data_IF_738789982318
#
_entry.id   IF_738789982318
#
_cell.length_a   1.000
_cell.length_b   1.000
_cell.length_c   1.000
_cell.angle_alpha   90.00
_cell.angle_beta   90.00
_cell.angle_gamma   90.00
#
_symmetry.space_group_name_H-M   'P 1'
#
loop_
_entity.id
_entity.type
_entity.pdbx_description
1 polymer ?
#
# COMPACT_ATOMS: atom_id res chain seq x y z
N UNK A 1 29.59 -2.84 16.88
CA UNK A 1 29.37 -4.32 16.75
C UNK A 1 29.70 -5.44 15.90
N UNK A 2 30.39 -6.02 15.55
CA UNK A 2 30.90 -7.19 14.73
C UNK A 2 30.19 -8.48 13.81
N UNK A 3 28.87 -8.16 14.24
CA UNK A 3 28.36 -9.30 13.49
C UNK A 3 27.74 -8.63 12.13
N UNK A 4 28.50 -9.09 11.15
CA UNK A 4 27.70 -8.25 8.97
C UNK A 4 26.61 -9.37 8.93
N UNK A 5 26.09 -7.78 8.34
CA UNK A 5 25.11 -8.23 7.25
C UNK A 5 24.37 -9.98 7.39
N UNK A 6 25.09 -11.52 7.37
CA UNK A 6 24.69 -12.53 7.75
C UNK A 6 23.94 -12.89 8.74
N UNK A 7 24.06 -12.21 10.01
CA UNK A 7 23.38 -12.12 11.27
C UNK A 7 22.15 -11.91 11.41
N UNK A 8 21.88 -10.71 10.38
CA UNK A 8 20.37 -10.49 10.39
C UNK A 8 19.71 -10.93 9.39
N UNK A 9 19.77 -11.96 8.66
CA UNK A 9 19.58 -13.02 7.69
C UNK A 9 19.00 -14.30 8.64
N UNK A 10 20.28 -14.51 9.40
CA UNK A 10 20.10 -16.06 10.34
C UNK A 10 18.47 -15.44 11.08
N UNK A 11 18.87 -14.56 11.91
CA UNK A 11 17.83 -14.07 12.86
C UNK A 11 16.15 -14.20 12.54
N UNK A 12 16.10 -13.57 11.09
CA UNK A 12 14.74 -13.44 9.88
C UNK A 12 14.42 -14.93 10.35
N UNK A 13 15.57 -15.63 9.35
CA UNK A 13 15.30 -17.29 9.35
C UNK A 13 14.77 -18.35 10.29
N UNK A 14 15.39 -18.10 11.22
CA UNK A 14 14.72 -18.35 12.57
C UNK A 14 13.71 -18.27 12.91
N UNK A 15 12.90 -16.72 13.39
CA UNK A 15 11.84 -16.34 13.41
C UNK A 15 10.89 -17.13 12.05
N UNK A 16 11.14 -17.67 10.88
CA UNK A 16 10.67 -17.44 9.89
C UNK A 16 9.95 -19.21 10.48
N UNK A 17 11.27 -20.27 10.60
CA UNK A 17 11.26 -21.10 11.07
C UNK A 17 9.98 -21.28 11.98
N UNK A 18 10.51 -20.58 13.51
CA UNK A 18 9.56 -20.62 14.45
C UNK A 18 7.90 -20.54 13.89
N UNK A 19 7.89 -19.29 13.15
CA UNK A 19 6.57 -19.40 12.85
C UNK A 19 5.86 -20.14 12.03
N UNK A 20 6.83 -20.86 11.29
CA UNK A 20 6.14 -21.63 10.05
C UNK A 20 5.63 -23.07 11.48
N UNK A 21 6.55 -23.51 12.45
CA UNK A 21 6.24 -24.58 13.51
C UNK A 21 4.38 -24.68 13.92
N UNK A 22 5.12 -23.25 14.54
CA UNK A 22 3.75 -22.19 15.23
C UNK A 22 3.03 -22.79 14.23
N UNK A 23 2.41 -22.29 12.58
CA UNK A 23 1.38 -22.34 11.72
C UNK A 23 1.09 -24.10 11.75
N UNK A 24 1.74 -24.62 11.42
CA UNK A 24 1.90 -26.05 11.24
C UNK A 24 1.22 -27.05 12.59
N UNK A 25 2.40 -26.68 13.70
CA UNK A 25 1.08 -26.82 15.20
C UNK A 25 -0.50 -26.87 15.10
N UNK A 26 -0.74 -25.57 14.74
CA UNK A 26 -2.24 -24.93 14.87
C UNK A 26 -3.44 -25.28 13.80
N UNK A 27 -2.88 -26.23 12.32
CA UNK A 27 -2.90 -26.32 11.59
C UNK A 27 -4.75 -27.51 12.02
N UNK A 28 -4.45 -28.19 13.33
CA UNK A 28 -5.60 -29.08 13.47
C UNK A 28 -6.84 -28.18 13.98
N UNK A 29 -6.55 -26.96 14.46
CA UNK A 29 -7.68 -26.03 15.31
C UNK A 29 -8.36 -25.13 13.96
N UNK A 30 -7.69 -25.45 12.68
CA UNK A 30 -8.10 -24.55 11.49
C UNK A 30 -8.97 -25.64 11.10
N UNK A 31 -9.19 -27.01 10.87
CA UNK A 31 -10.00 -27.84 10.51
C UNK A 31 -11.93 -27.46 10.64
N UNK A 32 -11.95 -27.26 12.49
CA UNK A 32 -13.24 -27.37 12.86
C UNK A 32 -14.19 -26.26 11.86
N UNK A 33 -13.33 -24.70 11.89
CA UNK A 33 -14.14 -23.70 10.81
C UNK A 33 -14.53 -24.10 9.74
N UNK A 34 -13.78 -25.36 8.70
CA UNK A 34 -14.25 -25.38 7.11
C UNK A 34 -15.95 -26.25 7.26
N UNK A 35 -16.49 -26.65 8.42
CA UNK A 35 -17.77 -27.41 8.39
C UNK A 35 -18.75 -26.42 8.51
N UNK A 36 -18.57 -25.24 9.32
CA UNK A 36 -20.27 -24.13 10.00
C UNK A 36 -19.94 -23.09 8.55
N UNK A 37 -19.23 -22.94 7.39
CA UNK A 37 -19.45 -21.95 6.49
C UNK A 37 -19.40 -21.94 5.39
N UNK A 38 -20.33 -22.70 4.81
CA UNK A 38 -20.55 -23.45 3.87
C UNK A 38 -21.13 -24.53 3.17
N UNK A 39 -22.99 -24.75 3.85
CA UNK A 39 -22.85 -25.32 3.13
C UNK A 39 -24.90 -24.95 2.38
N UNK A 40 -24.06 -23.89 2.09
CA UNK A 40 -24.79 -22.89 0.87
C UNK A 40 -23.99 -22.71 -0.35
N UNK A 41 -24.35 -23.44 -1.45
CA UNK A 41 -24.47 -23.42 -2.89
C UNK A 41 -22.98 -23.46 -3.50
N UNK A 42 -23.12 -24.27 -4.19
CA UNK A 42 -21.98 -24.84 -5.30
C UNK A 42 -21.11 -23.39 -5.73
N UNK A 43 -20.53 -22.87 -5.92
CA UNK A 43 -19.38 -21.54 -6.51
C UNK A 43 -20.15 -21.29 -7.34
N UNK A 44 -20.44 -20.60 -7.85
CA UNK A 44 -21.11 -19.87 -9.09
C UNK A 44 -19.43 -20.05 -10.13
N UNK A 45 -19.99 -20.11 -11.25
CA UNK A 45 -18.77 -20.25 -11.83
C UNK A 45 -17.76 -19.35 -11.53
N UNK A 46 -16.63 -19.19 -11.63
CA UNK A 46 -15.36 -18.39 -11.44
C UNK A 46 -15.17 -17.24 -12.45
N UNK A 47 -15.97 -16.35 -12.15
CA UNK A 47 -15.92 -14.83 -12.42
C UNK A 47 -14.73 -14.45 -13.80
N UNK A 48 -14.73 -14.15 -15.41
CA UNK A 48 -13.67 -14.11 -16.12
C UNK A 48 -12.96 -12.67 -15.33
N UNK A 49 -12.03 -12.63 -15.98
CA UNK A 49 -11.22 -11.03 -15.60
C UNK A 49 -12.18 -10.18 -16.70
N UNK A 50 -13.10 -10.78 -17.78
CA UNK A 50 -13.87 -9.79 -18.63
C UNK A 50 -15.23 -9.13 -17.88
N UNK A 51 -15.73 -10.34 -17.04
CA UNK A 51 -16.74 -10.03 -16.16
C UNK A 51 -16.51 -9.20 -15.24
N UNK A 52 -14.89 -9.00 -14.22
CA UNK A 52 -14.94 -8.27 -13.15
C UNK A 52 -14.95 -6.97 -14.13
N UNK A 53 -13.71 -6.67 -15.37
CA UNK A 53 -13.63 -5.22 -15.88
C UNK A 53 -14.92 -4.29 -16.03
N UNK A 54 -16.25 -5.65 -16.10
CA UNK A 54 -17.33 -4.59 -16.31
C UNK A 54 -18.06 -4.83 -15.22
N UNK A 55 -18.08 -5.02 -13.81
CA UNK A 55 -19.00 -4.71 -12.48
C UNK A 55 -17.97 -2.73 -12.37
N UNK A 56 -19.25 -2.13 -12.41
CA UNK A 56 -19.46 -0.69 -11.97
C UNK A 56 -18.11 -0.78 -10.80
N UNK A 57 -17.10 0.74 -10.61
CA UNK A 57 -16.59 0.16 -9.84
C UNK A 57 -14.83 -0.37 -9.52
N UNK A 58 -15.21 -1.42 -10.34
CA UNK A 58 -14.03 -2.30 -10.66
C UNK A 58 -12.75 -1.84 -11.09
N UNK A 59 -12.84 -0.97 -12.27
CA UNK A 59 -11.68 -0.56 -13.23
C UNK A 59 -11.28 0.67 -12.25
N UNK A 60 -11.95 1.39 -11.30
CA UNK A 60 -11.55 2.37 -10.27
C UNK A 60 -11.31 1.57 -8.99
N UNK A 61 -11.06 0.48 -8.67
CA UNK A 61 -10.47 0.23 -7.34
C UNK A 61 -9.06 -0.38 -7.77
N UNK A 62 -9.14 -0.72 -8.79
CA UNK A 62 -7.99 -1.17 -9.65
C UNK A 62 -6.72 -0.37 -9.63
N UNK A 63 -7.12 0.48 -10.56
CA UNK A 63 -6.37 1.86 -10.87
C UNK A 63 -6.14 2.46 -9.42
N UNK A 64 -6.63 2.67 -8.62
CA UNK A 64 -6.33 3.33 -7.02
C UNK A 64 -5.38 2.50 -6.66
N UNK A 65 -5.77 1.03 -6.68
CA UNK A 65 -4.28 0.25 -5.99
C UNK A 65 -3.16 0.01 -6.65
N UNK A 66 -3.12 -0.06 -8.05
CA UNK A 66 -2.24 0.11 -8.35
C UNK A 66 -1.56 1.55 -7.89
N UNK A 67 -2.29 2.73 -8.47
CA UNK A 67 -1.47 4.43 -7.85
C UNK A 67 -0.82 3.83 -6.31
N UNK A 68 -1.82 3.14 -5.37
CA UNK A 68 -0.84 3.19 -3.89
C UNK A 68 0.45 2.78 -3.88
N UNK A 69 -0.17 1.05 -4.84
CA UNK A 69 1.48 0.71 -4.79
C UNK A 69 2.13 1.35 -5.24
N UNK A 70 1.91 1.87 -6.25
CA UNK A 70 3.20 3.02 -6.91
C UNK A 70 3.71 4.18 -6.27
N UNK A 71 2.79 4.76 -5.34
CA UNK A 71 3.41 5.45 -3.95
C UNK A 71 4.32 4.61 -2.73
N UNK A 72 3.54 3.53 -2.82
CA UNK A 72 4.01 2.87 -1.52
C UNK A 72 5.77 2.59 -1.97
N UNK A 73 5.48 1.80 -2.84
CA UNK A 73 7.03 0.97 -3.67
C UNK A 73 7.98 1.89 -3.94
N UNK A 74 7.65 2.74 -4.98
CA UNK A 74 9.22 3.96 -5.30
C UNK A 74 9.29 4.87 -4.23
N UNK A 75 8.40 5.05 -3.10
CA UNK A 75 9.14 5.89 -2.14
C UNK A 75 9.95 4.66 -1.22
N UNK A 76 9.76 3.58 -1.26
CA UNK A 76 10.57 2.39 0.14
C UNK A 76 11.87 2.29 -1.21
N UNK A 77 11.88 1.83 -2.44
CA UNK A 77 12.83 1.95 -3.06
C UNK A 77 14.00 3.25 -3.47
N UNK A 78 12.95 4.41 -3.66
CA UNK A 78 13.79 5.48 -4.28
C UNK A 78 14.40 6.54 -3.05
N UNK A 79 13.43 6.28 -1.71
CA UNK A 79 13.89 7.30 -0.73
C UNK A 79 15.33 7.85 -0.14
N UNK A 80 16.33 6.52 -0.20
CA UNK A 80 17.91 6.79 0.23
C UNK A 80 18.32 7.42 -1.43
N UNK A 81 18.12 6.98 -2.34
CA UNK A 81 18.77 7.68 -3.85
C UNK A 81 18.09 8.89 -3.84
N UNK A 82 17.10 9.61 -3.15
CA UNK A 82 16.94 11.01 -3.37
C UNK A 82 17.28 11.24 -2.44
N UNK A 83 17.45 10.86 -0.91
CA UNK A 83 18.25 11.92 -0.28
C UNK A 83 19.76 11.86 -0.23
N UNK A 84 20.58 11.32 -1.00
CA UNK A 84 21.56 11.30 -1.27
C UNK A 84 22.43 12.16 -2.42
N UNK A 85 21.15 11.83 -3.70
CA UNK A 85 21.45 12.78 -5.26
C UNK A 85 20.88 14.20 -5.06
N UNK A 86 19.91 13.98 -4.01
CA UNK A 86 18.96 15.56 -4.36
C UNK A 86 19.43 16.44 -3.00
N UNK A 87 18.87 15.54 -1.88
CA UNK A 87 19.04 16.11 -0.39
C UNK A 87 20.42 16.47 0.08
N UNK A 88 21.15 16.09 -0.51
CA UNK A 88 22.69 15.82 -0.60
C UNK A 88 23.08 15.30 0.99
N UNK A 89 22.56 14.13 1.73
CA UNK A 89 22.95 13.44 2.58
C UNK A 89 24.21 12.64 1.99
N UNK A 90 25.30 12.03 3.05
CA UNK A 90 25.77 11.37 2.47
C UNK A 90 25.17 9.47 2.41
N UNK A 91 25.27 8.79 1.60
CA UNK A 91 25.19 7.84 1.89
C UNK A 91 24.18 6.71 2.67
N UNK A 92 25.20 6.82 3.97
CA UNK A 92 25.19 5.93 5.34
C UNK A 92 23.78 6.68 5.62
N UNK A 93 24.04 7.88 5.93
CA UNK A 93 23.03 8.68 6.33
C UNK A 93 21.73 8.81 5.36
N UNK A 94 21.83 8.74 3.85
CA UNK A 94 20.74 8.50 3.10
C UNK A 94 19.50 7.38 3.53
N UNK A 95 20.40 6.43 3.39
CA UNK A 95 19.76 4.91 3.76
C UNK A 95 19.19 4.60 5.09
N UNK A 96 19.84 5.39 6.15
CA UNK A 96 19.37 4.90 7.56
C UNK A 96 18.11 6.12 7.44
N UNK A 97 17.79 7.43 6.94
CA UNK A 97 17.05 7.85 6.81
C UNK A 97 15.83 7.57 6.08
N UNK A 98 15.77 7.01 5.30
CA UNK A 98 15.13 6.20 4.42
C UNK A 98 13.90 4.87 4.98
N UNK A 99 14.82 5.09 6.21
CA UNK A 99 14.23 3.67 7.22
C UNK A 99 12.99 4.87 8.39
N UNK A 100 12.73 6.10 7.84
CA UNK A 100 11.82 6.28 8.29
C UNK A 100 10.56 6.58 8.06
N UNK A 101 10.37 5.65 6.72
CA UNK A 101 9.32 5.32 5.81
C UNK A 101 8.23 4.38 6.54
N UNK A 102 9.65 3.59 6.99
CA UNK A 102 9.25 2.42 7.00
C UNK A 102 8.77 2.43 8.59
N UNK A 103 9.30 2.84 9.46
CA UNK A 103 8.33 3.57 11.02
C UNK A 103 7.36 4.23 10.30
N UNK A 104 7.24 5.45 9.98
CA UNK A 104 6.18 6.27 9.56
C UNK A 104 4.83 4.86 8.91
N UNK A 105 5.06 3.92 8.67
CA UNK A 105 4.08 2.63 8.06
C UNK A 105 3.72 1.97 9.25
N UNK A 106 4.69 1.56 10.36
CA UNK A 106 4.72 0.88 11.50
C UNK A 106 3.99 1.65 12.59
N UNK A 107 3.96 2.91 12.63
CA UNK A 107 3.30 3.69 14.05
C UNK A 107 1.08 4.10 13.10
N UNK A 108 1.72 3.63 11.38
CA UNK A 108 0.51 4.16 10.94
C UNK A 108 -0.59 3.16 11.25
N UNK A 109 0.39 1.80 10.93
CA UNK A 109 -0.61 0.08 11.03
C UNK A 109 -0.77 -0.02 12.39
N UNK A 110 0.01 0.20 13.68
CA UNK A 110 -0.54 0.45 15.40
C UNK A 110 -1.91 1.60 15.42
N UNK A 111 -1.68 2.68 14.34
CA UNK A 111 -2.85 3.75 14.95
C UNK A 111 -4.31 3.26 14.22
N UNK A 112 -3.83 2.92 12.47
CA UNK A 112 -5.45 2.53 11.87
C UNK A 112 -6.25 1.35 12.57
N UNK A 113 -5.90 0.50 13.26
CA UNK A 113 -7.05 -0.30 14.00
C UNK A 113 -8.10 0.95 15.26
N UNK A 114 -7.14 2.08 15.64
CA UNK A 114 -7.98 2.50 16.57
C UNK A 114 -8.95 3.57 16.07
N UNK A 115 -8.30 3.60 14.79
CA UNK A 115 -9.11 5.07 13.24
C UNK A 115 -10.31 3.64 13.16
N UNK A 116 -10.32 2.67 12.84
CA UNK A 116 -11.26 1.79 12.24
C UNK A 116 -12.78 1.93 13.51
N UNK A 117 -12.15 2.23 14.68
CA UNK A 117 -13.76 2.14 15.78
C UNK A 117 -14.29 3.34 14.93
N UNK A 118 -14.13 4.32 14.82
CA UNK A 118 -14.60 5.87 14.79
C UNK A 118 -15.09 6.06 13.56
N UNK A 119 -14.33 6.06 12.64
CA UNK A 119 -14.22 6.32 11.49
C UNK A 119 -14.02 5.06 10.39
N UNK A 120 -15.32 5.21 8.52
CA UNK A 120 -15.61 4.55 7.78
C UNK A 120 -14.21 4.17 6.57
N UNK A 121 -14.01 3.22 5.96
CA UNK A 121 -13.12 2.47 5.49
C UNK A 121 -12.67 3.57 3.90
N UNK A 122 -13.55 4.47 3.60
CA UNK A 122 -13.77 5.81 2.63
C UNK A 122 -13.17 6.83 3.39
N UNK A 123 -13.42 7.27 4.55
CA UNK A 123 -12.59 8.39 5.47
C UNK A 123 -11.10 7.91 5.97
N UNK A 124 -10.98 6.63 6.56
CA UNK A 124 -9.78 6.59 6.32
C UNK A 124 -8.67 6.62 5.19
N UNK A 125 -9.28 5.98 4.18
CA UNK A 125 -8.28 6.04 2.90
C UNK A 125 -8.02 7.81 2.27
N UNK A 126 -9.46 8.48 2.39
CA UNK A 126 -8.98 9.84 2.50
C UNK A 126 -8.06 10.69 3.44
N UNK A 127 -8.15 10.47 5.00
CA UNK A 127 -7.51 10.57 5.76
C UNK A 127 -5.78 10.78 5.10
N UNK A 128 -5.55 8.61 5.13
CA UNK A 128 -4.21 8.43 4.63
C UNK A 128 -3.82 9.16 3.41
N UNK A 129 -4.82 9.82 2.53
CA UNK A 129 -3.90 10.40 0.73
C UNK A 129 -3.80 11.82 1.42
N UNK A 130 -4.60 12.17 2.32
CA UNK A 130 -4.28 14.00 2.54
C UNK A 130 -3.19 13.87 3.24
N UNK A 131 -2.54 12.97 4.33
CA UNK A 131 -1.40 12.43 5.30
C UNK A 131 -0.24 12.38 4.06
N UNK A 132 -0.47 11.31 3.38
CA UNK A 132 0.36 11.33 1.98
C UNK A 132 0.59 12.72 1.32
N UNK A 133 -0.54 13.33 0.73
CA UNK A 133 -0.48 14.85 0.43
C UNK A 133 0.74 15.67 1.06
N UNK A 134 0.03 16.24 1.99
CA UNK A 134 1.58 16.41 3.31
C UNK A 134 2.77 16.38 3.38
N UNK A 135 2.94 14.81 3.67
CA UNK A 135 4.26 14.16 3.19
C UNK A 135 4.80 14.77 1.94
N UNK A 136 4.43 14.43 1.02
CA UNK A 136 5.16 15.10 -0.56
C UNK A 136 5.16 16.00 -0.73
N UNK A 137 4.52 17.19 -0.06
CA UNK A 137 4.55 18.66 0.16
C UNK A 137 5.57 19.33 0.62
N UNK A 138 6.21 18.44 1.66
CA UNK A 138 7.23 18.39 2.85
C UNK A 138 8.57 18.51 1.72
N UNK A 139 8.49 17.13 1.09
CA UNK A 139 9.15 16.79 0.31
C UNK A 139 9.94 18.05 -0.91
N UNK A 140 8.55 18.74 -1.49
CA UNK A 140 9.13 19.65 -2.46
C UNK A 140 9.25 20.81 -1.54
N UNK A 141 9.20 21.39 -0.80
CA UNK A 141 9.44 22.66 -0.32
C UNK A 141 10.86 22.72 0.12
N UNK A 142 11.83 23.50 0.17
CA UNK A 142 12.55 23.80 0.28
C UNK A 142 13.02 24.47 1.71
N UNK A 143 12.31 23.52 2.61
CA UNK A 143 12.28 23.88 3.79
C UNK A 143 13.82 23.32 5.14
N UNK A 144 15.06 22.53 4.51
CA UNK A 144 15.66 22.01 4.76
C UNK A 144 15.42 20.51 5.38
N UNK A 145 16.23 20.19 6.07
CA UNK A 145 16.69 18.64 5.95
C UNK A 145 15.84 18.29 7.11
N UNK A 146 15.20 18.79 7.80
CA UNK A 146 14.44 18.27 9.01
C UNK A 146 12.57 18.08 8.08
N UNK A 147 12.33 18.83 7.41
CA UNK A 147 11.05 18.95 6.52
C UNK A 147 10.96 17.55 5.67
N UNK A 148 12.13 17.44 5.51
CA UNK A 148 12.43 16.16 3.99
C UNK A 148 12.14 14.94 4.94
N UNK A 149 12.60 15.04 5.75
CA UNK A 149 12.88 13.65 7.09
C UNK A 149 11.33 13.16 7.90
N UNK A 150 10.81 14.43 7.87
CA UNK A 150 8.88 14.59 8.56
C UNK A 150 8.09 14.12 7.06
N UNK A 151 8.86 14.41 5.98
CA UNK A 151 7.99 14.29 4.76
C UNK A 151 7.68 12.93 4.55
N UNK A 152 8.78 12.08 4.48
CA UNK A 152 9.00 10.22 4.47
C UNK A 152 8.05 9.95 5.50
N UNK A 153 8.33 10.11 6.92
CA UNK A 153 7.42 9.60 8.10
C UNK A 153 5.71 10.28 7.71
N UNK A 154 5.50 10.62 7.28
CA UNK A 154 4.34 11.32 6.71
C UNK A 154 3.60 10.43 5.73
N UNK A 155 4.83 10.46 4.44
CA UNK A 155 4.11 9.18 3.44
C UNK A 155 3.87 7.92 4.42
N UNK A 156 4.52 7.32 4.79
CA UNK A 156 4.99 6.09 5.19
C UNK A 156 3.13 6.07 6.05
N UNK A 157 3.41 6.68 7.17
CA UNK A 157 1.92 6.76 7.88
C UNK A 157 0.47 7.00 7.20
N UNK A 158 0.41 7.78 6.08
CA UNK A 158 -0.71 7.89 5.16
C UNK A 158 -0.82 6.48 4.49
N UNK A 159 -0.04 5.72 3.99
CA UNK A 159 0.33 4.68 3.40
C UNK A 159 -0.21 3.79 4.34
N UNK A 160 -0.17 3.44 5.80
CA UNK A 160 -0.25 2.47 6.15
C UNK A 160 -1.89 2.00 6.15
N UNK A 161 -2.65 2.69 6.66
CA UNK A 161 -4.36 2.55 6.50
C UNK A 161 -4.71 2.23 5.35
N UNK A 162 -4.19 3.01 4.06
CA UNK A 162 -4.96 2.50 3.08
C UNK A 162 -4.73 1.10 2.35
N UNK A 163 -4.05 0.66 2.16
CA UNK A 163 -3.88 -1.06 1.69
C UNK A 163 -5.01 -1.70 2.50
N UNK A 164 -5.40 -2.07 3.76
CA UNK A 164 -6.24 -2.74 4.46
C UNK A 164 -7.45 -2.09 3.96
N UNK A 165 -7.93 -1.18 4.50
CA UNK A 165 -9.14 -0.35 4.34
C UNK A 165 -9.65 -0.77 2.60
N UNK A 166 -8.63 -0.74 1.51
CA UNK A 166 -9.32 -0.84 0.19
C UNK A 166 -9.76 -1.88 0.20
N UNK A 167 -8.85 -2.89 0.54
CA UNK A 167 -9.27 -4.59 0.96
C UNK A 167 -10.87 -5.00 1.82
N UNK A 168 -10.72 -4.18 2.94
CA UNK A 168 -11.83 -4.36 3.67
C UNK A 168 -12.64 -3.62 3.33
N UNK A 169 -13.24 -2.48 2.53
CA UNK A 169 -14.39 -2.23 1.99
C UNK A 169 -15.10 -3.14 0.94
N UNK A 170 -13.95 -3.37 -0.04
CA UNK A 170 -14.63 -4.21 -1.10
C UNK A 170 -15.31 -5.06 -1.06
N UNK A 171 -16.22 -6.16 0.10
CA UNK A 171 -17.32 -6.72 -0.01
C UNK A 171 -18.80 -5.52 0.13
N UNK A 172 -18.67 -4.73 0.76
CA UNK A 172 -19.50 -3.13 0.85
C UNK A 172 -19.65 -2.75 -0.87
N UNK A 173 -18.51 -2.87 -1.22
CA UNK A 173 -18.68 -2.05 -3.00
C UNK A 173 -19.22 -2.78 -3.71
N UNK A 174 -19.07 -4.39 -3.97
CA UNK A 174 -18.98 -5.55 -4.94
C UNK A 174 -20.07 -6.08 -4.21
N UNK A 175 -20.52 -6.60 -3.48
CA UNK A 175 -21.33 -7.95 -2.36
C UNK A 175 -20.53 -8.80 -2.48
N UNK A 176 -20.55 -9.49 -0.92
CA UNK A 176 -20.04 -10.53 -0.58
C UNK A 176 -19.76 -12.18 -1.90
N UNK A 177 -20.62 -12.53 -2.56
CA UNK A 177 -20.90 -13.38 -3.67
C UNK A 177 -19.04 -13.02 -4.60
N UNK A 178 -19.09 -11.91 -4.54
CA UNK A 178 -17.98 -11.19 -5.55
C UNK A 178 -16.92 -10.71 -5.42
N UNK A 179 -16.97 -10.43 -4.18
CA UNK A 179 -15.89 -9.65 -3.14
C UNK A 179 -14.66 -10.60 -3.58
N UNK A 180 -14.43 -11.96 -3.68
CA UNK A 180 -13.33 -13.00 -3.34
C UNK A 180 -12.56 -12.67 -4.80
N UNK A 181 -13.33 -12.65 -6.08
CA UNK A 181 -12.95 -12.72 -7.11
C UNK A 181 -11.98 -11.29 -7.22
N UNK A 182 -12.18 -10.20 -7.34
CA UNK A 182 -12.54 -8.82 -7.67
C UNK A 182 -11.19 -8.42 -6.30
N UNK A 183 -11.35 -8.81 -5.26
CA UNK A 183 -10.17 -8.82 -4.43
C UNK A 183 -8.28 -9.48 -5.19
N UNK A 184 -8.38 -10.44 -5.64
CA UNK A 184 -8.08 -11.08 -6.09
C UNK A 184 -7.13 -10.25 -7.23
N UNK A 185 -7.75 -9.76 -8.30
CA UNK A 185 -8.03 -8.84 -9.91
C UNK A 185 -7.18 -7.34 -9.00
N UNK A 186 -7.60 -7.37 -7.99
CA UNK A 186 -7.22 -6.01 -7.02
C UNK A 186 -5.78 -6.30 -7.03
N UNK A 187 -5.21 -6.95 -6.30
CA UNK A 187 -4.12 -7.27 -5.67
C UNK A 187 -3.22 -8.42 -6.78
N UNK A 188 -3.60 -8.55 -8.07
CA UNK A 188 -2.63 -8.40 -9.58
C UNK A 188 -2.78 -7.00 -9.97
N UNK A 189 -3.47 -5.99 -9.84
CA UNK A 189 -3.08 -4.73 -10.08
C UNK A 189 -2.21 -3.99 -9.03
N UNK A 190 -2.06 -3.85 -7.84
CA UNK A 190 -1.63 -3.83 -7.23
C UNK A 190 0.14 -4.53 -6.90
N UNK A 191 0.40 -5.67 -7.68
CA UNK A 191 1.45 -6.26 -7.67
C UNK A 191 2.04 -5.54 -9.17
N UNK A 192 1.36 -5.66 -10.36
CA UNK A 192 1.98 -4.91 -11.01
C UNK A 192 2.14 -3.76 -11.04
N UNK A 193 1.70 -2.31 -10.17
CA UNK A 193 2.27 -1.52 -9.70
C UNK A 193 3.43 -1.33 -8.85
N UNK A 194 3.16 -2.42 -7.75
CA UNK A 194 4.94 -2.72 -7.91
C UNK A 194 5.92 -3.28 -8.30
N UNK A 195 6.00 -3.82 -9.51
CA UNK A 195 6.62 -4.06 -10.28
C UNK A 195 7.15 -3.47 -11.57
N UNK A 196 6.69 -2.45 -12.01
CA UNK A 196 6.36 -1.47 -13.34
C UNK A 196 6.67 -0.18 -12.96
N UNK A 197 5.97 0.33 -11.44
CA UNK A 197 6.30 1.94 -11.56
C UNK A 197 7.67 1.83 -10.61
N UNK A 198 8.31 1.64 -10.01
CA UNK A 198 9.74 1.67 -9.23
C UNK A 198 10.15 2.04 -10.50
N UNK A 199 10.67 0.93 -11.63
CA UNK A 199 11.43 1.06 -12.91
C UNK A 199 11.04 2.42 -13.31
N UNK A 200 10.00 2.46 -13.57
CA UNK A 200 9.27 3.81 -14.53
C UNK A 200 9.97 4.87 -13.83
N UNK A 201 10.04 5.19 -12.74
CA UNK A 201 10.89 6.17 -12.03
C UNK A 201 12.45 6.11 -12.26
N UNK A 202 12.98 4.79 -12.51
CA UNK A 202 14.00 4.48 -12.49
C UNK A 202 14.47 5.00 -13.69
N UNK A 203 13.74 4.96 -14.82
CA UNK A 203 14.08 5.68 -16.37
C UNK A 203 14.04 7.19 -16.31
N UNK A 204 13.14 8.10 -14.82
CA UNK A 204 12.90 9.84 -15.39
C UNK A 204 14.51 9.73 -14.08
N UNK A 205 14.99 9.31 -12.72
CA UNK A 205 15.48 9.68 -12.51
C UNK A 205 17.17 9.41 -13.38
N UNK A 206 17.19 8.20 -14.13
CA UNK A 206 18.42 8.15 -14.61
C UNK A 206 18.81 9.34 -15.90
N UNK A 207 17.82 9.72 -16.71
CA UNK A 207 17.78 9.96 -17.90
C UNK A 207 17.20 11.76 -17.78
N UNK A 208 16.50 11.82 -17.07
CA UNK A 208 16.04 13.46 -16.61
C UNK A 208 16.70 13.73 -15.01
N UNK A 209 16.17 13.68 -13.90
CA UNK A 209 16.89 14.55 -12.51
C UNK A 209 15.66 13.25 -11.76
N UNK A 210 16.36 12.68 -10.50
CA UNK A 210 16.12 12.15 -9.56
C UNK A 210 15.46 13.29 -8.76
N UNK A 211 15.72 14.52 -8.77
CA UNK A 211 14.27 15.48 -8.35
C UNK A 211 13.19 15.70 -8.69
N UNK A 212 12.49 14.76 -9.44
CA UNK A 212 11.39 14.07 -9.89
C UNK A 212 10.57 13.38 -9.11
N UNK A 213 11.18 12.88 -8.00
CA UNK A 213 10.81 11.98 -7.14
C UNK A 213 9.39 12.99 -6.78
N UNK A 214 9.23 13.68 -5.95
CA UNK A 214 7.95 14.49 -5.36
C UNK A 214 6.92 14.33 -6.19
N UNK A 215 6.76 14.80 -7.44
CA UNK A 215 6.31 15.30 -8.49
C UNK A 215 5.47 13.80 -9.23
N UNK A 216 6.50 12.69 -9.21
CA UNK A 216 6.05 11.20 -9.29
C UNK A 216 5.14 10.64 -8.68
N UNK A 217 5.66 10.98 -7.74
CA UNK A 217 4.52 10.67 -6.13
C UNK A 217 3.05 11.18 -6.38
N UNK A 218 3.08 12.72 -6.44
CA UNK A 218 1.90 13.46 -6.49
C UNK A 218 0.69 13.13 -7.55
N UNK A 219 1.39 12.86 -8.87
CA UNK A 219 0.67 12.45 -10.18
C UNK A 219 0.23 11.22 -9.52
N UNK A 220 0.84 10.11 -9.23
CA UNK A 220 0.53 8.78 -8.88
C UNK A 220 -0.66 8.92 -7.59
N UNK A 221 -0.78 9.67 -6.85
CA UNK A 221 -1.71 10.37 -5.59
C UNK A 221 -2.53 10.93 -6.14
N UNK A 222 -2.89 11.85 -7.23
CA UNK A 222 -3.56 12.53 -7.91
C UNK A 222 -4.61 11.71 -8.58
N UNK A 223 -4.18 10.30 -9.16
CA UNK A 223 -4.64 9.35 -10.08
C UNK A 223 -5.41 8.82 -9.02
N UNK A 224 -4.85 8.16 -7.91
CA UNK A 224 -5.60 7.30 -6.92
C UNK A 224 -6.86 8.06 -6.21
N UNK A 225 -6.52 9.17 -5.94
CA UNK A 225 -7.32 9.97 -5.43
C UNK A 225 -8.98 10.71 -6.12
N UNK A 226 -8.73 10.92 -7.52
CA UNK A 226 -9.43 10.65 -8.41
C UNK A 226 -10.28 9.54 -8.60
N UNK A 227 -9.78 7.99 -8.53
CA UNK A 227 -9.89 6.89 -9.03
C UNK A 227 -10.72 6.26 -7.63
N UNK A 228 -10.57 6.68 -6.46
CA UNK A 228 -11.19 6.46 -5.39
C UNK A 228 -12.44 7.07 -5.21
N UNK A 229 -12.73 8.96 -5.31
CA UNK A 229 -14.08 9.38 -5.52
C UNK A 229 -14.29 9.11 -6.21
N UNK A 230 -14.35 8.15 -7.60
CA UNK A 230 -15.13 7.69 -8.86
C UNK A 230 -15.68 6.65 -8.56
N UNK A 231 -14.93 5.58 -7.86
CA UNK A 231 -15.62 4.74 -7.15
C UNK A 231 -16.58 4.96 -6.21
N UNK A 232 -16.20 5.60 -5.25
CA UNK A 232 -17.49 6.12 -3.86
C UNK A 232 -18.58 6.57 -4.75
N UNK A 233 -19.00 7.04 -5.85
CA UNK A 233 -19.80 7.85 -6.68
C UNK A 233 -20.74 6.93 -7.19
N UNK A 234 -20.11 5.76 -8.27
CA UNK A 234 -21.01 4.45 -8.33
C UNK A 234 -20.97 3.40 -7.86
N UNK A 235 -20.49 3.48 -6.60
CA UNK A 235 -21.11 2.80 -5.06
C UNK A 235 -22.10 3.11 -4.19
N UNK A 236 -22.12 4.70 -4.30
CA UNK A 236 -23.55 5.24 -3.78
C UNK A 236 -24.35 5.55 -4.50
N UNK A 237 -24.39 5.47 -5.82
CA UNK A 237 -25.33 5.07 -6.69
C UNK A 237 -26.93 3.82 -7.03
N UNK A 238 -26.09 2.81 -6.25
CA UNK A 238 -26.79 1.39 -6.38
C UNK A 238 -27.12 1.08 -4.91
N UNK A 239 -26.91 2.02 -3.98
CA UNK A 239 -27.88 2.38 -3.02
C UNK A 239 -28.60 3.01 -2.18
N UNK A 240 -28.83 3.83 -3.32
CA UNK A 240 -30.57 4.92 -3.68
C UNK A 240 -30.98 4.11 -4.37
#
# INVERSE_FOLDING_TARGET
>A
GGQGWPAGYRSIAVLQVVLTAILLVSLPLWKGQRTDAGAGEAPDKPLTLREIFRIPGAKEVMIAFFCYSAVEQTTSLWASSYLALHAGFSTEQAAGFASLFFIGITVGRAFSGFLTIRMDDPQIIRLGQGVIAVGIIALLLPLGEFFTLVGLILIGLGCAPVFPCIIHSTPAHFGADRSQAVIGVQMASAYIGTCVMPPLFGLIANHINVAWFPVYLILSLAVMVWMHEMLLKKSGQRLS
#
